data_IF_610567086556
#
_entry.id   IF_610567086556
#
_cell.length_a   1.000
_cell.length_b   1.000
_cell.length_c   1.000
_cell.angle_alpha   90.00
_cell.angle_beta   90.00
_cell.angle_gamma   90.00
#
_symmetry.space_group_name_H-M   'P 1'
#
loop_
_entity.id
_entity.type
_entity.pdbx_description
1 polymer ?
#
# COMPACT_ATOMS: atom_id res chain seq x y z
N UNK A 1 9.21 -5.30 0.27
CA UNK A 1 9.46 -6.86 0.27
C UNK A 1 8.94 -7.30 1.57
N UNK A 2 7.82 -8.30 1.80
CA UNK A 2 7.56 -9.12 3.04
C UNK A 2 7.63 -10.54 2.46
N UNK A 3 8.00 -11.28 3.24
CA UNK A 3 8.07 -12.65 3.52
C UNK A 3 6.81 -12.99 4.62
N UNK A 4 6.04 -13.90 5.49
CA UNK A 4 4.95 -14.15 5.32
C UNK A 4 4.73 -13.94 7.16
N UNK A 5 6.43 -14.71 7.47
CA UNK A 5 6.88 -14.12 8.59
C UNK A 5 6.83 -12.46 9.10
N UNK A 6 6.79 -11.70 8.33
CA UNK A 6 7.08 -10.18 8.31
C UNK A 6 5.36 -9.36 8.35
N UNK A 7 4.69 -9.78 7.65
CA UNK A 7 3.21 -9.39 8.13
C UNK A 7 2.75 -9.11 8.60
N UNK A 8 2.80 -10.05 9.94
CA UNK A 8 2.71 -9.73 11.19
C UNK A 8 3.11 -8.42 12.08
N UNK A 9 4.57 -8.09 11.69
CA UNK A 9 4.79 -6.64 12.42
C UNK A 9 4.20 -5.91 11.47
N UNK A 10 3.65 -5.95 9.91
CA UNK A 10 3.83 -4.92 9.29
C UNK A 10 2.10 -4.33 10.33
N UNK A 11 1.65 -5.57 10.48
CA UNK A 11 -0.01 -5.46 10.96
C UNK A 11 0.17 -4.42 12.26
N UNK A 12 0.91 -5.02 12.80
CA UNK A 12 0.73 -4.28 14.41
C UNK A 12 1.38 -2.91 14.37
N UNK A 13 2.20 -2.35 13.16
CA UNK A 13 2.60 -1.57 13.21
C UNK A 13 1.19 -0.42 12.17
N UNK A 14 0.60 -0.86 11.68
CA UNK A 14 -0.59 -0.02 10.80
C UNK A 14 -2.25 0.21 11.89
N UNK A 15 -1.93 -0.95 13.04
CA UNK A 15 -2.80 -0.98 14.02
C UNK A 15 -2.62 -0.32 15.23
N UNK A 16 -1.18 0.32 15.17
CA UNK A 16 -0.15 1.20 16.28
C UNK A 16 -0.47 -0.21 17.70
N UNK A 17 -0.52 -1.27 17.49
CA UNK A 17 -0.57 -2.36 18.53
C UNK A 17 0.89 -2.82 18.83
N UNK A 18 1.47 -2.78 20.35
CA UNK A 18 2.37 -3.49 20.51
C UNK A 18 3.21 -2.09 21.04
N UNK A 19 4.71 -1.97 21.26
CA UNK A 19 5.64 -0.93 21.22
C UNK A 19 6.12 -0.01 20.28
N UNK A 20 5.62 0.96 20.46
CA UNK A 20 5.56 2.16 19.36
C UNK A 20 6.90 2.62 19.58
N UNK A 21 7.25 3.09 18.71
CA UNK A 21 8.98 3.20 18.95
C UNK A 21 9.23 5.17 17.85
N UNK A 22 8.29 5.12 17.06
CA UNK A 22 8.49 6.42 16.45
C UNK A 22 7.43 7.46 17.70
N UNK A 23 8.65 8.18 17.93
CA UNK A 23 7.79 9.67 18.65
C UNK A 23 7.26 10.39 18.16
N UNK A 24 7.00 10.60 16.58
CA UNK A 24 6.47 11.85 15.70
C UNK A 24 4.94 10.92 15.63
N UNK A 25 4.40 9.64 16.55
CA UNK A 25 2.78 9.16 16.35
C UNK A 25 2.25 10.07 17.29
N UNK A 26 1.27 10.90 17.28
CA UNK A 26 0.57 11.43 17.77
C UNK A 26 -1.13 10.57 18.51
N UNK A 27 -0.74 9.57 19.22
CA UNK A 27 -1.88 8.56 19.52
C UNK A 27 -3.13 9.62 19.93
N UNK A 28 -3.36 10.81 20.02
CA UNK A 28 -4.55 11.46 19.82
C UNK A 28 -5.22 11.56 18.68
N UNK A 29 -4.51 11.21 17.87
CA UNK A 29 -5.17 11.57 16.14
C UNK A 29 -5.27 9.80 15.49
N UNK A 30 -4.80 9.00 16.04
CA UNK A 30 -4.83 7.79 15.70
C UNK A 30 -6.53 7.50 15.29
N UNK A 31 -7.31 8.45 15.81
CA UNK A 31 -8.63 8.00 15.11
C UNK A 31 -9.19 8.25 14.17
N UNK A 32 -8.18 9.33 13.20
CA UNK A 32 -8.65 9.81 12.23
C UNK A 32 -7.63 8.79 10.95
N UNK A 33 -7.51 8.29 11.47
CA UNK A 33 -6.68 6.67 10.70
C UNK A 33 -7.56 5.74 9.82
N UNK A 34 -7.76 5.77 8.48
CA UNK A 34 -8.65 4.62 8.15
C UNK A 34 -7.82 4.21 6.92
N UNK A 35 -8.79 3.01 6.69
CA UNK A 35 -8.36 1.87 5.78
C UNK A 35 -9.47 2.13 4.41
N UNK A 36 -8.74 2.01 3.43
CA UNK A 36 -9.46 2.30 2.34
C UNK A 36 -10.04 0.90 1.67
N UNK A 37 -9.92 -0.12 2.28
CA UNK A 37 -9.77 -1.53 1.62
C UNK A 37 -11.36 -2.11 3.18
N UNK A 38 -12.40 -2.40 2.45
CA UNK A 38 -13.29 -2.87 3.56
C UNK A 38 -13.31 -4.19 3.48
N UNK A 39 -12.51 -4.84 4.67
CA UNK A 39 -12.22 -6.33 4.98
C UNK A 39 -11.91 -6.04 6.57
N UNK A 40 -12.79 -6.70 7.23
CA UNK A 40 -12.40 -6.73 8.70
C UNK A 40 -11.27 -7.63 9.03
N UNK A 41 -10.80 -8.51 8.41
CA UNK A 41 -9.97 -9.52 8.77
C UNK A 41 -8.31 -9.14 8.57
N UNK A 42 -7.66 -9.16 9.72
CA UNK A 42 -6.65 -8.59 10.22
C UNK A 42 -5.69 -9.01 9.11
N UNK A 43 -4.62 -8.20 8.51
CA UNK A 43 -3.38 -8.04 7.44
C UNK A 43 -2.99 -9.46 6.97
N UNK A 44 -2.81 -10.07 8.31
CA UNK A 44 -2.08 -11.43 7.97
C UNK A 44 -3.05 -12.31 7.14
N UNK A 45 -4.28 -12.75 7.96
CA UNK A 45 -5.12 -13.80 7.08
C UNK A 45 -5.27 -13.35 6.11
N UNK A 46 -5.67 -11.62 5.64
CA UNK A 46 -6.03 -11.63 3.75
C UNK A 46 -4.85 -12.07 3.19
N UNK A 47 -3.90 -11.68 3.70
CA UNK A 47 -2.12 -12.50 2.93
C UNK A 47 -2.22 -13.87 2.83
N UNK A 48 -2.52 -14.25 4.11
CA UNK A 48 -2.32 -16.37 3.69
C UNK A 48 -3.61 -16.76 2.67
N UNK A 49 -4.48 -16.12 3.00
CA UNK A 49 -5.79 -16.39 2.05
C UNK A 49 -5.49 -16.09 0.90
N UNK A 50 -5.30 -15.28 0.42
CA UNK A 50 -4.54 -14.80 -0.89
C UNK A 50 -3.00 -15.54 -1.55
N UNK A 51 -2.11 -15.87 -0.84
CA UNK A 51 -1.39 -16.99 -0.91
C UNK A 51 -1.41 -18.37 -1.02
N UNK A 52 -2.46 -18.49 -0.20
CA UNK A 52 -3.16 -20.17 -0.28
C UNK A 52 -4.00 -20.43 -1.13
N UNK A 53 -4.44 -19.46 -2.04
CA UNK A 53 -5.10 -19.17 -3.28
C UNK A 53 -4.17 -19.52 -4.21
N UNK A 54 -3.05 -18.59 -4.16
CA UNK A 54 -2.14 -19.21 -5.53
C UNK A 54 -1.45 -20.32 -5.05
N UNK A 55 -1.19 -20.77 -4.36
CA UNK A 55 -0.47 -22.21 -3.91
C UNK A 55 -1.28 -23.51 -4.56
N UNK A 56 -2.94 -22.94 -4.42
CA UNK A 56 -3.96 -24.15 -5.26
C UNK A 56 -3.64 -23.90 -6.63
N UNK A 57 -3.44 -22.74 -6.60
CA UNK A 57 -3.60 -22.49 -8.30
C UNK A 57 -1.89 -22.73 -9.16
N UNK A 58 -0.76 -23.34 -8.35
CA UNK A 58 -0.03 -24.33 -8.64
C UNK A 58 0.89 -23.12 -8.31
N UNK A 59 1.32 -21.95 -8.04
CA UNK A 59 2.35 -21.34 -7.31
C UNK A 59 3.29 -22.27 -6.56
N UNK A 60 4.59 -22.02 -6.63
CA UNK A 60 5.56 -22.70 -5.85
C UNK A 60 5.65 -21.45 -4.63
N UNK A 61 4.84 -21.26 -3.23
CA UNK A 61 5.60 -20.64 -2.25
C UNK A 61 6.53 -21.37 -1.43
N UNK A 62 7.42 -20.62 -1.29
CA UNK A 62 8.20 -21.24 -0.22
C UNK A 62 8.49 -20.60 1.16
N UNK A 63 9.06 -21.00 2.24
CA UNK A 63 9.07 -20.05 3.37
C UNK A 63 9.95 -18.72 3.27
N UNK A 64 10.66 -18.52 2.32
CA UNK A 64 11.40 -17.10 1.89
C UNK A 64 10.56 -16.32 0.62
N UNK A 65 9.84 -16.93 0.00
CA UNK A 65 9.05 -16.33 -0.62
C UNK A 65 8.51 -14.74 -0.31
N UNK A 66 8.92 -13.96 -1.29
CA UNK A 66 8.51 -12.56 -1.08
C UNK A 66 6.83 -12.73 -1.44
N UNK A 67 5.86 -12.71 -0.27
CA UNK A 67 4.19 -13.19 -0.34
C UNK A 67 3.42 -11.37 -0.78
N UNK A 68 4.40 -10.16 -0.34
CA UNK A 68 3.81 -9.23 -0.38
C UNK A 68 4.85 -7.46 -0.41
N UNK A 69 4.11 -7.05 -1.30
CA UNK A 69 5.30 -5.98 -1.51
C UNK A 69 4.31 -4.59 -0.47
N UNK A 70 5.36 -3.93 0.27
CA UNK A 70 4.69 -2.36 0.94
C UNK A 70 5.30 -1.38 0.34
N UNK A 71 4.14 -0.70 0.08
CA UNK A 71 4.32 0.57 -0.44
C UNK A 71 3.97 1.60 0.21
N UNK A 72 5.06 2.98 0.58
CA UNK A 72 4.17 4.15 1.21
C UNK A 72 3.91 5.25 0.61
N UNK A 73 2.75 5.79 0.18
CA UNK A 73 2.34 6.83 -1.09
C UNK A 73 2.29 7.89 0.15
N UNK A 74 3.33 8.70 0.34
CA UNK A 74 2.98 9.83 0.93
C UNK A 74 2.44 11.20 0.68
N UNK A 75 2.19 12.35 1.08
CA UNK A 75 1.73 13.38 1.20
C UNK A 75 2.22 14.63 2.26
N UNK A 76 3.26 15.86 1.26
CA UNK A 76 3.64 16.53 2.77
C UNK A 76 2.28 16.98 3.44
N UNK A 77 2.79 17.29 4.52
CA UNK A 77 2.02 18.22 5.65
C UNK A 77 1.29 19.85 4.78
N UNK A 78 2.07 19.92 3.96
CA UNK A 78 1.76 21.37 3.76
C UNK A 78 0.45 21.37 2.62
N UNK A 79 0.79 20.36 1.71
CA UNK A 79 -0.27 20.03 0.39
C UNK A 79 -1.11 19.01 1.16
N UNK A 80 -1.79 18.57 2.23
CA UNK A 80 -2.65 17.94 2.74
C UNK A 80 -3.19 18.87 3.56
N UNK A 81 -2.68 20.47 3.90
CA UNK A 81 -3.40 20.97 4.73
C UNK A 81 -3.81 22.59 3.44
N UNK A 82 -3.31 22.15 2.93
CA UNK A 82 -3.70 23.29 1.21
C UNK A 82 -4.81 22.54 1.45
N UNK A 83 -4.65 21.58 0.91
CA UNK A 83 -6.04 20.65 0.45
C UNK A 83 -7.09 20.23 1.16
N UNK A 84 -6.86 19.93 2.34
CA UNK A 84 -8.10 19.66 3.52
C UNK A 84 -8.06 18.60 3.35
N UNK A 85 -9.04 17.88 4.51
CA UNK A 85 -9.41 16.31 4.25
C UNK A 85 -9.94 15.65 3.47
N UNK A 86 -11.13 16.28 3.16
CA UNK A 86 -12.24 15.75 2.22
C UNK A 86 -11.04 15.30 0.48
N UNK A 87 -10.12 16.58 0.25
CA UNK A 87 -9.35 16.23 -0.75
C UNK A 87 -8.03 15.24 -0.35
N UNK A 88 -7.67 15.37 0.52
CA UNK A 88 -6.61 14.66 1.11
C UNK A 88 -7.07 13.21 0.91
N UNK A 89 -8.56 12.58 1.95
CA UNK A 89 -8.83 11.36 1.58
C UNK A 89 -9.22 11.18 -0.20
N UNK A 90 -9.05 11.93 -0.99
CA UNK A 90 -9.54 11.63 -2.40
C UNK A 90 -8.18 11.51 -2.78
N UNK A 91 -7.25 11.89 -2.45
CA UNK A 91 -5.62 11.28 -3.08
C UNK A 91 -5.44 10.45 -2.73
N UNK A 92 -5.38 9.99 -1.56
CA UNK A 92 -5.36 8.26 -1.51
C UNK A 92 -6.01 7.60 -2.15
N UNK A 93 -6.88 7.66 -1.73
CA UNK A 93 -7.97 6.91 -2.45
C UNK A 93 -8.16 7.13 -4.15
N UNK A 94 -7.36 8.09 -4.67
CA UNK A 94 -6.95 7.97 -6.30
C UNK A 94 -5.74 6.94 -6.36
N UNK A 95 -5.17 7.19 -5.65
CA UNK A 95 -3.77 6.57 -5.40
C UNK A 95 -4.23 4.94 -5.39
N UNK A 96 -5.12 4.68 -4.52
CA UNK A 96 -5.87 3.23 -4.29
C UNK A 96 -6.74 2.27 -5.20
N UNK A 97 -7.13 3.71 -6.28
CA UNK A 97 -7.53 2.65 -7.21
C UNK A 97 -6.46 2.56 -8.32
N UNK A 98 -6.20 3.24 -8.67
CA UNK A 98 -4.59 3.28 -9.83
C UNK A 98 -3.82 1.79 -9.55
N UNK A 99 -3.72 1.67 -8.22
CA UNK A 99 -3.21 0.53 -7.48
C UNK A 99 -3.78 -0.81 -7.70
N UNK A 100 -5.12 -0.65 -7.73
CA UNK A 100 -6.42 -1.57 -7.59
C UNK A 100 -6.29 -2.27 -9.09
N UNK A 101 -6.53 -1.52 -9.95
CA UNK A 101 -6.62 -1.59 -11.33
C UNK A 101 -5.25 -2.49 -12.09
N UNK A 102 -4.16 -1.63 -11.69
CA UNK A 102 -2.83 -2.30 -12.18
C UNK A 102 -2.29 -3.59 -11.29
N UNK A 103 -3.03 -4.13 -10.33
CA UNK A 103 -2.54 -5.48 -9.72
C UNK A 103 -3.40 -6.12 -9.22
N UNK A 104 -4.44 -5.63 -9.60
CA UNK A 104 -6.49 -6.58 -9.44
C UNK A 104 -6.69 -6.29 -7.96
N UNK A 105 -7.80 -5.88 -7.56
CA UNK A 105 -8.54 -5.32 -6.58
C UNK A 105 -8.42 -6.77 -5.56
N UNK A 106 -8.89 -8.15 -5.74
CA UNK A 106 -8.41 -8.97 -4.81
C UNK A 106 -6.89 -9.00 -4.62
N UNK A 107 -6.00 -8.73 -5.05
CA UNK A 107 -4.70 -8.77 -4.93
C UNK A 107 -4.12 -7.54 -4.00
N UNK A 108 -5.18 -6.66 -3.27
CA UNK A 108 -5.07 -5.30 -2.58
C UNK A 108 -5.38 -5.72 -1.64
N UNK A 109 -4.14 -6.10 -0.60
CA UNK A 109 -4.66 -6.82 0.94
C UNK A 109 -4.72 -5.00 2.22
N UNK A 110 -4.10 -4.20 1.93
CA UNK A 110 -3.94 -3.00 2.66
C UNK A 110 -3.89 -1.75 2.11
N UNK A 111 -4.74 -0.97 2.54
CA UNK A 111 -4.54 0.61 1.93
C UNK A 111 -4.85 1.58 3.30
N UNK A 112 -3.84 1.06 4.53
CA UNK A 112 -4.01 1.94 5.79
C UNK A 112 -3.23 3.59 5.36
N UNK A 113 -4.49 4.50 5.82
CA UNK A 113 -3.83 5.92 5.80
C UNK A 113 -4.16 6.28 7.35
N UNK A 114 -2.10 6.93 7.35
CA UNK A 114 -1.95 7.42 8.67
C UNK A 114 -1.88 8.91 8.75
N UNK A 115 -2.88 9.29 9.43
CA UNK A 115 -3.00 10.34 9.72
C UNK A 115 -2.52 11.26 10.87
N UNK A 116 -1.93 10.30 11.49
CA UNK A 116 -1.60 10.76 12.77
C UNK A 116 0.14 10.66 13.15
N UNK A 117 0.80 10.61 12.12
CA UNK A 117 2.04 10.75 11.95
C UNK A 117 2.32 12.26 11.50
N UNK A 118 3.68 12.53 10.77
CA UNK A 118 4.25 14.11 10.67
C UNK A 118 3.80 14.49 9.40
N UNK A 119 3.94 13.85 8.22
CA UNK A 119 3.07 13.49 6.97
C UNK A 119 2.07 12.50 6.75
N UNK A 120 0.70 12.78 6.34
CA UNK A 120 0.01 11.31 5.77
C UNK A 120 0.54 10.63 5.39
N UNK A 121 0.00 9.58 4.93
CA UNK A 121 0.68 8.58 4.17
C UNK A 121 -0.09 7.39 4.51
N UNK A 122 0.15 6.80 3.29
CA UNK A 122 -0.68 5.44 3.15
C UNK A 122 0.14 4.27 3.15
N UNK A 123 -0.01 2.88 3.88
CA UNK A 123 0.86 1.54 3.79
C UNK A 123 -0.38 0.75 2.79
N UNK A 124 0.51 1.20 1.45
CA UNK A 124 -0.40 0.10 0.28
C UNK A 124 0.70 -1.14 0.10
N UNK A 125 -0.79 -2.15 0.44
CA UNK A 125 -0.11 -3.16 0.58
C UNK A 125 -0.43 -4.22 -0.67
N UNK A 126 -0.05 -4.67 -1.18
CA UNK A 126 -0.64 -6.03 -2.53
C UNK A 126 0.04 -7.51 -2.52
N UNK A 127 -0.49 -8.05 -3.03
CA UNK A 127 0.42 -9.66 -3.13
C UNK A 127 0.60 -9.58 -4.43
N UNK A 128 2.15 -9.76 -5.11
CA UNK A 128 2.61 -9.19 -6.50
C UNK A 128 2.44 -10.58 -7.18
N UNK A 129 1.60 -10.74 -8.10
CA UNK A 129 1.24 -11.32 -9.43
C UNK A 129 1.93 -11.50 -10.57
N UNK A 130 2.46 -12.19 -11.47
CA UNK A 130 2.96 -12.12 -12.99
C UNK A 130 1.78 -12.48 -14.13
N UNK A 131 1.91 -12.03 -15.11
CA UNK A 131 0.99 -12.45 -16.09
C UNK A 131 0.06 -13.66 -16.38
N UNK A 132 0.76 -14.44 -16.00
CA UNK A 132 0.76 -16.31 -15.73
C UNK A 132 -0.57 -16.23 -14.73
N UNK A 133 -1.03 -15.32 -13.51
CA UNK A 133 -1.33 -15.49 -12.24
C UNK A 133 -0.68 -16.48 -10.90
N UNK A 134 1.00 -16.23 -11.12
CA UNK A 134 1.78 -16.69 -10.20
C UNK A 134 2.60 -15.84 -9.32
N UNK A 135 2.14 -16.62 -7.74
CA UNK A 135 3.43 -15.05 -7.13
C UNK A 135 4.34 -15.20 -7.39
N UNK A 136 5.27 -14.02 -8.14
CA UNK A 136 6.16 -13.72 -7.97
C UNK A 136 6.53 -11.90 -8.32
N UNK A 137 7.01 -11.47 -7.10
CA UNK A 137 7.68 -9.97 -6.51
C UNK A 137 8.32 -10.14 -7.95
N UNK A 138 9.61 -10.69 -8.42
CA UNK A 138 10.16 -9.56 -9.39
C UNK A 138 10.22 -9.30 -10.51
N UNK A 139 8.91 -10.07 -11.18
CA UNK A 139 7.95 -9.24 -12.10
C UNK A 139 7.41 -8.47 -12.47
N UNK A 140 6.29 -8.74 -11.12
CA UNK A 140 5.61 -7.76 -10.74
C UNK A 140 5.67 -6.17 -10.43
N UNK A 141 7.13 -6.18 -10.41
CA UNK A 141 8.03 -5.14 -9.45
C UNK A 141 9.33 -5.18 -9.76
N UNK A 142 9.34 -5.10 -11.40
CA UNK A 142 11.25 -4.97 -11.81
C UNK A 142 10.86 -3.49 -11.68
N UNK A 143 12.32 -2.94 -12.53
CA UNK A 143 12.77 -1.35 -12.77
C UNK A 143 11.42 -0.67 -13.49
N UNK A 144 11.43 -1.54 -14.50
CA UNK A 144 10.37 -0.87 -15.33
C UNK A 144 9.19 -0.71 -15.09
N UNK A 145 8.86 -1.61 -14.48
CA UNK A 145 7.17 -1.54 -14.06
C UNK A 145 7.24 -0.81 -12.71
N UNK A 146 8.35 0.14 -12.04
CA UNK A 146 8.66 1.13 -11.49
C UNK A 146 8.55 2.33 -11.88
N UNK A 147 9.30 2.51 -12.63
CA UNK A 147 9.37 3.45 -13.56
C UNK A 147 7.75 4.16 -13.93
N UNK A 148 7.41 3.13 -14.84
CA UNK A 148 5.98 3.09 -15.57
C UNK A 148 5.30 3.73 -14.13
N UNK A 149 5.26 3.14 -13.27
CA UNK A 149 4.19 3.13 -11.95
C UNK A 149 4.52 4.74 -11.50
N UNK A 150 5.55 5.34 -11.65
CA UNK A 150 5.61 6.73 -11.79
C UNK A 150 4.91 7.64 -12.05
N UNK A 151 5.55 6.89 -14.09
CA UNK A 151 5.16 8.24 -15.26
C UNK A 151 3.61 7.97 -15.05
N UNK A 152 2.83 6.74 -14.68
CA UNK A 152 0.97 6.37 -14.84
C UNK A 152 0.57 6.95 -13.98
N UNK A 153 0.93 6.91 -12.45
CA UNK A 153 0.22 7.87 -11.34
C UNK A 153 0.49 8.96 -10.91
N UNK A 154 1.39 9.80 -11.96
CA UNK A 154 1.67 11.25 -11.81
C UNK A 154 0.74 11.60 -12.61
N UNK A 155 0.27 10.98 -13.94
CA UNK A 155 -0.27 11.43 -14.89
C UNK A 155 -2.45 11.24 -14.39
N UNK A 156 -2.34 9.86 -14.10
CA UNK A 156 -3.53 9.32 -13.41
C UNK A 156 -3.87 10.30 -11.74
N UNK A 157 -2.87 11.03 -11.13
CA UNK A 157 -3.30 11.99 -10.14
C UNK A 157 -3.72 13.38 -11.08
N UNK A 158 -2.53 14.04 -11.92
CA UNK A 158 -3.00 14.78 -12.99
C UNK A 158 -4.03 14.77 -13.16
N UNK A 159 -4.61 14.22 -13.74
CA UNK A 159 -6.33 14.16 -14.72
C UNK A 159 -7.44 13.80 -13.73
N UNK A 160 -7.30 13.55 -12.29
CA UNK A 160 -7.86 13.98 -11.19
C UNK A 160 -7.85 15.63 -10.58
N UNK A 161 -6.62 16.01 -11.31
CA UNK A 161 -6.84 17.91 -10.58
C UNK A 161 -5.95 17.90 -9.26
N UNK A 162 -5.04 17.15 -8.92
CA UNK A 162 -4.07 17.13 -8.26
C UNK A 162 -2.79 18.13 -8.85
N UNK A 163 -1.58 18.60 -8.06
CA UNK A 163 -0.79 19.38 -8.70
C UNK A 163 0.37 18.86 -8.11
N UNK A 164 0.70 17.35 -8.90
CA UNK A 164 1.95 16.55 -8.59
C UNK A 164 2.68 16.16 -9.94
N UNK A 165 4.53 16.42 -9.30
CA UNK A 165 5.07 16.42 -10.37
C UNK A 165 5.91 15.01 -10.36
N UNK A 166 6.42 14.19 -11.35
CA UNK A 166 6.70 13.18 -11.10
C UNK A 166 7.96 13.06 -10.73
N UNK A 167 8.35 12.41 -9.70
CA UNK A 167 10.28 12.38 -9.07
C UNK A 167 10.96 12.30 -9.80
N UNK A 168 12.29 12.85 -9.38
CA UNK A 168 13.38 12.66 -10.58
C UNK A 168 13.64 11.29 -10.28
N UNK A 169 14.95 10.44 -11.21
CA UNK A 169 14.85 9.51 -11.25
C UNK A 169 16.44 9.53 -10.90
N UNK A 170 17.81 10.67 -9.98
CA UNK A 170 18.55 10.80 -10.01
C UNK A 170 19.13 9.35 -8.96
#
# INVERSE_FOLDING_TARGET
KNKMSDVKGKEMEQERKGRIKNDEIDLKRTNLNFDLIEDERHLYHRVKDRVDYYKEQGSRVQKNSVVMYSNIITLSKEEADRMGETRTKHYFKTCKDYFSERFGEANFVSAKVHMDESAPHMHLHFIPVNHQGRLSARTAMNRQAINHIHDELTTHLCQQGFDVERGSTD
#
